data_IF_925111835637
#
_entry.id   IF_925111835637
#
_cell.length_a   1.000
_cell.length_b   1.000
_cell.length_c   1.000
_cell.angle_alpha   90.00
_cell.angle_beta   90.00
_cell.angle_gamma   90.00
#
_symmetry.space_group_name_H-M   'P 1'
#
loop_
_entity.id
_entity.type
_entity.pdbx_description
1 polymer ?
#
# COMPACT_ATOMS: atom_id res chain seq x y z
N UNK A 1 9.01 11.66 -6.38
CA UNK A 1 10.40 11.12 -7.08
C UNK A 1 9.35 11.14 -8.54
N UNK A 2 9.81 11.61 -9.94
CA UNK A 2 9.25 11.29 -11.10
C UNK A 2 9.30 9.54 -11.36
N UNK A 3 8.50 9.49 -12.03
CA UNK A 3 7.39 8.34 -12.13
C UNK A 3 6.97 7.27 -11.47
N UNK A 4 6.71 8.03 -9.83
CA UNK A 4 6.09 7.45 -8.91
C UNK A 4 4.93 8.20 -8.72
N UNK A 5 3.75 7.46 -9.08
CA UNK A 5 2.19 8.05 -9.02
C UNK A 5 1.78 8.20 -6.91
N UNK A 6 1.56 9.60 -7.10
CA UNK A 6 1.20 9.72 -5.50
C UNK A 6 -0.27 10.11 -5.44
N UNK A 7 -0.74 10.65 -6.37
CA UNK A 7 -2.45 11.00 -6.72
C UNK A 7 -2.86 10.15 -7.82
N UNK A 8 -4.33 10.53 -8.26
CA UNK A 8 -5.10 10.25 -9.50
C UNK A 8 -5.96 11.82 -9.96
N UNK A 9 -6.28 11.87 -10.79
CA UNK A 9 -6.57 12.91 -11.83
C UNK A 9 -8.71 12.70 -10.89
N UNK A 10 -8.71 13.43 -9.98
CA UNK A 10 -10.04 13.35 -9.12
C UNK A 10 -11.03 14.46 -9.70
N UNK A 11 -12.36 14.67 -9.93
CA UNK A 11 -13.41 15.81 -10.24
C UNK A 11 -14.21 15.67 -9.14
N UNK A 12 -13.93 15.17 -7.90
CA UNK A 12 -14.96 15.07 -7.17
C UNK A 12 -14.26 14.73 -5.55
N UNK A 13 -14.55 15.22 -4.19
CA UNK A 13 -14.38 15.01 -3.47
C UNK A 13 -14.12 12.81 -3.18
N UNK A 14 -12.34 12.62 -3.75
CA UNK A 14 -12.41 11.28 -3.89
C UNK A 14 -11.01 11.16 -3.39
N UNK A 15 -11.32 9.68 -2.70
CA UNK A 15 -9.65 9.50 -2.03
C UNK A 15 -9.71 7.62 -2.69
N UNK A 16 -8.18 7.44 -2.49
CA UNK A 16 -7.97 6.17 -2.50
C UNK A 16 -7.00 5.78 -1.38
N UNK A 17 -7.40 4.34 -0.59
CA UNK A 17 -7.05 3.67 0.78
C UNK A 17 -5.75 2.84 -0.10
N UNK A 18 -4.68 2.97 0.54
CA UNK A 18 -3.61 1.85 0.55
C UNK A 18 -3.30 1.34 1.69
N UNK A 19 -2.87 -0.02 1.59
CA UNK A 19 -2.56 -0.38 3.14
C UNK A 19 -0.94 -1.19 2.59
N UNK A 20 -0.14 -0.93 3.79
CA UNK A 20 1.51 -1.58 3.79
C UNK A 20 0.96 -3.42 5.06
N UNK A 21 1.39 -4.42 4.40
CA UNK A 21 1.22 -5.75 5.13
C UNK A 21 3.02 -6.19 4.68
N UNK A 22 3.62 -5.23 5.59
CA UNK A 22 5.17 -5.35 5.96
C UNK A 22 5.71 -6.70 6.70
N UNK A 23 5.02 -7.35 7.81
CA UNK A 23 5.68 -8.21 8.81
C UNK A 23 4.32 -8.18 9.49
N UNK A 24 4.73 -9.63 10.45
CA UNK A 24 3.76 -9.78 11.54
C UNK A 24 2.31 -9.91 11.17
N UNK A 25 1.90 -9.51 12.13
CA UNK A 25 0.37 -10.02 12.10
C UNK A 25 -0.67 -9.46 11.56
N UNK A 26 -1.91 -9.76 11.16
CA UNK A 26 -2.91 -9.35 10.21
C UNK A 26 -3.94 -8.29 10.80
N UNK A 27 -4.24 -7.13 10.38
CA UNK A 27 -4.90 -6.30 11.26
C UNK A 27 -6.69 -6.73 10.98
N UNK A 28 -7.29 -7.68 11.64
CA UNK A 28 -8.69 -8.29 11.02
C UNK A 28 -9.44 -6.80 11.83
N UNK A 29 -9.77 -6.51 12.56
CA UNK A 29 -10.17 -4.94 12.66
C UNK A 29 -10.40 -4.08 11.92
N UNK A 30 -9.06 -3.41 10.92
CA UNK A 30 -9.25 -2.57 10.20
C UNK A 30 -9.67 -3.05 8.66
N UNK A 31 -9.45 -4.59 8.38
CA UNK A 31 -10.43 -5.11 7.53
C UNK A 31 -12.01 -5.19 7.38
N UNK A 32 -12.00 -5.81 8.53
CA UNK A 32 -13.67 -5.66 9.31
C UNK A 32 -14.61 -3.88 9.05
N UNK A 33 -13.62 -3.55 9.03
CA UNK A 33 -13.82 -2.12 9.24
C UNK A 33 -14.22 -1.78 7.86
N UNK A 34 -13.03 -1.74 6.44
CA UNK A 34 -13.45 -1.47 5.20
C UNK A 34 -14.82 -2.06 4.91
N UNK A 35 -14.82 -3.55 4.90
CA UNK A 35 -15.86 -4.67 4.26
C UNK A 35 -17.36 -3.97 4.71
N UNK A 36 -17.24 -3.65 6.34
CA UNK A 36 -18.70 -3.07 6.64
C UNK A 36 -18.74 -1.89 5.78
N UNK A 37 -17.94 -1.23 5.94
CA UNK A 37 -17.93 0.26 5.42
C UNK A 37 -18.13 0.49 3.65
N UNK A 38 -17.93 -0.94 2.65
CA UNK A 38 -17.77 -1.15 1.56
C UNK A 38 -16.79 -0.12 1.44
N UNK A 39 -15.95 -0.21 1.18
CA UNK A 39 -14.79 0.87 1.31
C UNK A 39 -13.59 -0.29 0.69
N UNK A 40 -13.36 0.26 -0.70
CA UNK A 40 -11.96 -0.95 -2.05
C UNK A 40 -11.03 0.10 -1.18
N UNK A 41 -9.92 -0.78 -1.24
CA UNK A 41 -8.63 -0.69 -1.06
C UNK A 41 -7.61 -1.59 -1.73
N UNK A 42 -6.52 -0.75 -1.97
CA UNK A 42 -4.88 -1.43 -2.50
C UNK A 42 -4.48 -2.06 -1.40
N UNK A 43 -3.98 -3.41 -1.13
CA UNK A 43 -2.95 -4.02 0.06
C UNK A 43 -1.58 -4.39 -0.67
N UNK A 44 -0.95 -3.99 -0.35
CA UNK A 44 0.39 -3.95 -0.51
C UNK A 44 0.78 -5.18 0.72
N UNK A 45 1.01 -6.36 -0.06
CA UNK A 45 1.40 -7.27 0.79
C UNK A 45 2.69 -7.90 0.65
N UNK A 46 3.71 -7.98 1.43
CA UNK A 46 5.53 -8.29 1.32
C UNK A 46 5.25 -9.73 1.99
N UNK A 47 6.78 -10.82 0.83
CA UNK A 47 6.57 -12.04 1.23
C UNK A 47 6.79 -12.41 2.70
N UNK A 48 7.34 -11.57 3.38
CA UNK A 48 7.89 -11.54 5.17
C UNK A 48 6.28 -11.43 5.76
N UNK A 49 5.06 -10.72 5.18
CA UNK A 49 3.87 -10.76 5.59
C UNK A 49 3.00 -12.14 5.18
N UNK A 50 3.12 -12.52 4.01
CA UNK A 50 2.72 -13.90 3.39
C UNK A 50 3.18 -14.73 4.31
N UNK A 51 4.20 -14.85 4.57
CA UNK A 51 5.01 -16.06 5.14
C UNK A 51 4.29 -16.32 6.60
N UNK A 52 4.06 -14.70 6.91
CA UNK A 52 3.38 -15.29 8.82
C UNK A 52 2.25 -15.21 8.45
N UNK A 53 1.26 -15.34 7.41
CA UNK A 53 -0.13 -15.43 7.45
C UNK A 53 -0.48 -16.11 6.16
N UNK A 54 -0.41 -17.61 6.36
CA UNK A 54 -0.26 -18.25 5.20
C UNK A 54 -1.71 -18.93 5.23
N UNK A 55 -2.08 -18.34 3.35
CA UNK A 55 -3.61 -18.48 3.03
C UNK A 55 -4.50 -17.13 3.36
N UNK A 56 -3.61 -16.42 3.61
CA UNK A 56 -4.57 -14.98 3.63
C UNK A 56 -4.43 -14.02 2.85
N UNK A 57 -3.15 -14.05 1.59
CA UNK A 57 -3.08 -13.02 0.80
C UNK A 57 -4.28 -14.07 -0.35
N UNK A 58 -4.92 -15.14 -0.57
CA UNK A 58 -5.83 -15.93 -1.44
C UNK A 58 -7.52 -15.55 -0.78
N UNK A 59 -7.12 -15.72 0.45
CA UNK A 59 -8.39 -14.94 1.25
C UNK A 59 -8.89 -13.76 0.89
N UNK A 60 -7.67 -12.49 0.73
CA UNK A 60 -7.94 -11.18 0.53
C UNK A 60 -7.99 -10.82 -0.85
N UNK A 61 -7.25 -11.65 -2.37
CA UNK A 61 -7.81 -11.81 -3.15
C UNK A 61 -8.95 -12.18 -4.10
N UNK A 62 -10.11 -12.70 -2.80
CA UNK A 62 -11.17 -13.46 -2.90
C UNK A 62 -12.12 -12.29 -2.72
N UNK A 63 -11.85 -11.42 -2.81
CA UNK A 63 -12.85 -10.10 -1.79
C UNK A 63 -12.56 -9.08 -2.69
N UNK A 64 -13.57 -8.96 -3.95
CA UNK A 64 -14.05 -8.16 -4.90
C UNK A 64 -12.99 -6.57 -4.31
N UNK A 65 -13.69 -6.10 -3.45
CA UNK A 65 -12.93 -5.01 -3.16
C UNK A 65 -12.20 -4.50 -2.63
N UNK A 66 -10.65 -5.98 -2.73
CA UNK A 66 -9.33 -5.53 -2.97
C UNK A 66 -8.51 -6.09 -3.41
N UNK A 67 -8.08 -5.48 -3.81
CA UNK A 67 -6.32 -5.41 -4.63
C UNK A 67 -5.53 -6.00 -4.23
N UNK A 68 -4.83 -6.61 -4.41
CA UNK A 68 -3.55 -7.00 -4.39
C UNK A 68 -2.52 -6.63 -4.81
N UNK A 69 -0.99 -5.56 -3.92
CA UNK A 69 -0.16 -4.88 -4.52
C UNK A 69 1.01 -5.76 -4.11
N UNK A 70 2.17 -5.45 -4.60
CA UNK A 70 3.44 -5.81 -4.46
C UNK A 70 4.15 -4.87 -3.65
N UNK A 71 4.39 -5.73 -2.09
CA UNK A 71 5.65 -4.73 -1.23
C UNK A 71 7.16 -5.31 -0.98
N UNK A 72 7.08 -5.89 -2.14
CA UNK A 72 8.69 -6.67 -1.92
C UNK A 72 8.88 -8.37 -1.88
N UNK A 73 10.19 -8.59 -1.67
CA UNK A 73 10.50 -9.72 -1.06
C UNK A 73 10.78 -9.53 0.66
N UNK A 74 11.96 -8.56 0.75
CA UNK A 74 12.92 -8.51 1.85
C UNK A 74 11.87 -7.41 2.71
N UNK A 75 11.43 -6.68 1.96
CA UNK A 75 10.40 -5.47 2.26
C UNK A 75 11.76 -4.00 2.55
N UNK A 76 12.46 -4.22 1.47
CA UNK A 76 13.85 -3.09 1.63
C UNK A 76 13.58 -1.85 0.89
N UNK A 77 13.72 -0.94 0.77
CA UNK A 77 13.83 0.35 -0.32
C UNK A 77 14.68 -0.46 -1.40
N UNK A 78 13.92 0.40 -2.76
CA UNK A 78 14.74 0.00 -3.95
C UNK A 78 15.67 1.17 -4.36
N UNK A 79 16.69 0.17 -4.59
CA UNK A 79 17.78 0.70 -4.94
C UNK A 79 19.22 0.19 -5.74
N UNK A 80 19.71 0.73 -6.99
CA UNK A 80 20.81 0.08 -7.24
C UNK A 80 22.60 0.36 -6.46
N UNK A 81 22.21 0.92 -5.34
CA UNK A 81 23.46 1.39 -4.98
C UNK A 81 24.02 1.82 -3.21
N UNK A 82 22.55 0.61 -2.98
CA UNK A 82 22.27 0.48 -1.31
C UNK A 82 21.80 1.14 -0.07
N UNK A 83 20.92 2.01 -1.40
CA UNK A 83 20.71 3.91 -0.10
C UNK A 83 19.60 3.37 0.80
N UNK A 84 19.82 3.60 1.72
CA UNK A 84 19.15 2.91 3.12
C UNK A 84 17.92 4.47 3.49
N UNK A 85 16.84 3.80 4.00
CA UNK A 85 16.05 4.60 4.64
C UNK A 85 15.04 4.04 6.30
N UNK A 86 15.25 4.71 6.79
CA UNK A 86 15.03 4.42 8.44
C UNK A 86 15.35 3.11 8.88
N UNK A 87 16.88 3.15 8.52
CA UNK A 87 18.22 2.26 9.35
C UNK A 87 18.49 1.18 7.94
N UNK A 88 16.82 0.94 7.24
CA UNK A 88 16.92 -0.34 6.57
C UNK A 88 17.94 -0.76 5.58
N UNK A 89 18.69 -0.92 4.98
CA UNK A 89 19.64 -1.16 3.88
C UNK A 89 18.77 -1.57 2.72
N UNK A 90 18.95 -0.62 1.81
CA UNK A 90 18.20 -0.90 0.57
C UNK A 90 18.93 -2.30 -0.02
N UNK A 91 18.25 -2.71 -1.33
CA UNK A 91 18.83 -3.02 -2.35
C UNK A 91 20.15 -2.75 -3.31
N UNK A 92 21.51 -3.40 -3.64
CA UNK A 92 22.77 -2.71 -3.91
C UNK A 92 22.95 -2.81 -5.30
N UNK A 93 22.19 -3.35 -6.28
CA UNK A 93 22.63 -3.70 -7.37
C UNK A 93 21.18 -3.86 -8.39
N UNK A 94 21.49 -3.80 -9.70
CA UNK A 94 20.36 -3.54 -10.52
C UNK A 94 19.11 -5.05 -10.24
N UNK A 95 20.23 -6.43 -10.09
CA UNK A 95 20.13 -7.83 -9.80
C UNK A 95 19.18 -8.00 -8.19
N UNK A 96 20.07 -6.76 -7.23
CA UNK A 96 18.48 -7.33 -6.13
C UNK A 96 17.61 -6.62 -6.91
N UNK A 97 17.77 -5.59 -7.53
CA UNK A 97 16.54 -4.72 -7.09
C UNK A 97 15.19 -5.44 -8.05
N UNK A 98 15.53 -6.06 -8.78
CA UNK A 98 14.99 -7.56 -9.98
C UNK A 98 14.10 -7.87 -8.86
N UNK A 99 15.65 -9.02 -8.44
CA UNK A 99 14.57 -9.73 -7.24
C UNK A 99 14.31 -9.68 -5.98
N UNK A 100 14.13 -8.26 -5.57
CA UNK A 100 12.78 -7.54 -4.53
C UNK A 100 11.60 -7.77 -4.97
N UNK A 101 11.57 -6.95 -6.56
CA UNK A 101 10.63 -7.30 -6.88
C UNK A 101 9.62 -8.63 -7.30
N UNK A 102 10.66 -9.32 -8.19
CA UNK A 102 9.86 -10.35 -8.93
C UNK A 102 9.85 -11.64 -8.57
N UNK A 103 10.56 -11.69 -7.40
CA UNK A 103 10.25 -13.22 -6.10
C UNK A 103 8.72 -12.92 -5.61
N UNK A 104 8.30 -11.63 -5.40
CA UNK A 104 7.25 -11.71 -4.52
C UNK A 104 6.09 -11.42 -5.71
N UNK A 105 6.73 -10.65 -6.70
CA UNK A 105 5.61 -10.52 -8.00
C UNK A 105 4.99 -12.10 -8.49
N UNK A 106 5.75 -13.03 -8.98
CA UNK A 106 5.43 -14.59 -9.36
C UNK A 106 5.10 -14.95 -7.93
N UNK A 107 4.71 -14.85 -7.10
CA UNK A 107 4.63 -15.69 -6.10
C UNK A 107 3.25 -15.07 -5.36
N UNK A 108 2.83 -13.77 -5.61
CA UNK A 108 1.77 -12.93 -5.36
C UNK A 108 0.66 -13.43 -6.92
N UNK A 109 1.33 -13.65 -8.01
CA UNK A 109 0.54 -14.37 -8.83
C UNK A 109 0.28 -15.62 -9.00
N UNK A 110 0.90 -16.46 -8.83
CA UNK A 110 0.46 -17.99 -8.31
C UNK A 110 -0.75 -17.65 -7.48
N UNK A 111 -0.41 -16.96 -6.14
CA UNK A 111 -1.74 -16.97 -4.57
C UNK A 111 -2.76 -16.46 -5.16
N UNK A 112 -2.82 -15.36 -6.03
CA UNK A 112 -4.02 -14.83 -6.51
C UNK A 112 -4.57 -14.68 -7.56
N UNK A 113 -3.57 -15.83 -8.55
CA UNK A 113 -4.32 -16.58 -10.37
C UNK A 113 -4.00 -14.66 -10.85
N UNK A 114 -3.32 -13.77 -10.24
CA UNK A 114 -3.32 -12.77 -11.34
C UNK A 114 -1.90 -11.62 -11.17
N UNK A 115 -0.96 -11.23 -11.65
CA UNK A 115 -0.21 -10.63 -11.30
C UNK A 115 -0.70 -9.56 -10.81
N UNK A 116 0.53 -8.47 -9.79
CA UNK A 116 -0.18 -7.69 -9.30
C UNK A 116 -0.18 -6.63 -10.03
N UNK A 117 -0.45 -5.50 -10.17
CA UNK A 117 -0.26 -4.01 -11.37
C UNK A 117 0.64 -2.84 -10.74
N UNK A 118 0.59 -2.92 -9.33
CA UNK A 118 1.21 -1.79 -8.09
C UNK A 118 2.74 -2.09 -7.66
N UNK A 119 3.82 -1.72 -7.48
CA UNK A 119 4.75 -1.81 -6.68
C UNK A 119 4.95 -0.92 -5.47
N UNK A 120 4.66 -1.31 -4.33
CA UNK A 120 5.17 -0.35 -3.26
C UNK A 120 6.76 -0.78 -2.43
N UNK A 121 7.95 -0.39 -2.72
CA UNK A 121 8.99 -1.52 -2.08
C UNK A 121 8.92 -0.76 -0.10
N UNK A 122 9.34 -1.51 0.76
CA UNK A 122 9.51 -1.54 1.93
C UNK A 122 9.78 -0.06 1.98
N UNK A 123 9.64 0.48 3.20
CA UNK A 123 9.85 2.18 3.08
C UNK A 123 9.22 3.24 2.22
N UNK A 124 8.92 2.89 1.32
CA UNK A 124 8.13 3.55 0.41
C UNK A 124 9.48 4.26 -0.75
N UNK A 125 10.63 3.88 -0.01
CA UNK A 125 11.79 4.66 -1.11
C UNK A 125 12.27 3.80 -2.32
N UNK A 126 12.36 4.66 -3.50
CA UNK A 126 12.84 4.22 -4.49
C UNK A 126 14.22 4.91 -5.02
N UNK A 127 15.11 4.48 -5.71
CA UNK A 127 16.03 5.28 -6.71
C UNK A 127 15.05 5.44 -8.02
N UNK A 128 16.40 6.35 -8.92
CA UNK A 128 15.41 6.08 -10.37
C UNK A 128 15.21 4.96 -11.45
N UNK A 129 16.70 4.16 -10.91
CA UNK A 129 16.88 3.05 -11.28
C UNK A 129 15.89 1.93 -11.24
N UNK A 130 15.79 2.51 -9.69
CA UNK A 130 14.32 1.50 -9.41
C UNK A 130 13.45 1.24 -9.76
N UNK A 131 12.81 2.54 -9.84
CA UNK A 131 11.56 3.34 -10.91
C UNK A 131 11.60 2.46 -12.16
N UNK A 132 12.61 2.97 -12.65
CA UNK A 132 12.51 2.04 -13.91
C UNK A 132 12.54 0.29 -14.07
N UNK A 133 13.38 0.02 -13.55
CA UNK A 133 13.22 -1.81 -13.35
C UNK A 133 11.86 -2.25 -12.88
N UNK A 134 10.75 -1.86 -11.72
CA UNK A 134 9.65 -1.62 -11.91
C UNK A 134 9.13 -1.41 -13.17
N UNK A 135 9.02 -0.75 -13.57
CA UNK A 135 8.01 -0.62 -14.82
C UNK A 135 8.29 -1.48 -16.11
N UNK A 136 9.57 -2.03 -16.09
CA UNK A 136 10.15 -2.94 -17.18
C UNK A 136 9.57 -4.04 -16.92
N UNK A 137 9.44 -4.28 -15.22
CA UNK A 137 8.78 -5.88 -14.83
C UNK A 137 7.16 -5.30 -15.15
N UNK A 138 6.80 -4.48 -15.50
CA UNK A 138 5.18 -4.56 -15.43
C UNK A 138 4.76 -4.50 -14.91
N UNK A 139 5.10 -3.76 -13.85
CA UNK A 139 3.99 -3.13 -12.21
C UNK A 139 4.35 -1.60 -12.71
N UNK A 140 3.56 -0.95 -12.01
CA UNK A 140 3.47 0.38 -11.72
C UNK A 140 3.75 0.76 -10.32
N UNK A 141 5.05 2.05 -10.50
CA UNK A 141 5.30 2.31 -8.93
C UNK A 141 4.62 3.43 -8.29
N UNK A 142 4.27 2.66 -7.38
CA UNK A 142 3.02 4.01 -6.72
C UNK A 142 3.76 4.41 -5.01
N UNK A 143 3.55 5.69 -4.77
CA UNK A 143 4.02 6.48 -3.70
C UNK A 143 2.36 6.37 -2.92
N UNK A 144 2.64 7.33 -2.00
CA UNK A 144 1.33 8.06 -1.65
C UNK A 144 1.42 9.83 -1.25
N UNK A 145 0.68 10.51 -1.37
CA UNK A 145 0.47 11.62 -0.91
C UNK A 145 0.08 12.15 0.51
N UNK A 146 -1.16 10.82 1.34
CA UNK A 146 -0.93 11.00 2.42
C UNK A 146 -0.39 9.80 3.61
N UNK A 147 0.28 10.43 4.24
CA UNK A 147 0.97 8.85 5.07
C UNK A 147 -0.11 9.32 6.71
N UNK A 148 -1.00 8.25 6.37
CA UNK A 148 -2.20 8.61 7.33
C UNK A 148 -1.75 7.91 8.94
N UNK A 149 -0.96 7.03 9.34
CA UNK A 149 -0.83 6.53 10.67
C UNK A 149 0.59 6.67 11.32
N UNK A 150 1.82 7.12 10.22
CA UNK A 150 3.29 7.39 10.60
C UNK A 150 3.98 6.49 10.95
N UNK A 151 3.45 5.10 10.06
CA UNK A 151 4.50 3.43 10.47
C UNK A 151 3.42 3.30 11.97
N UNK A 152 2.75 3.45 11.70
CA UNK A 152 1.41 2.48 12.61
C UNK A 152 1.57 2.68 14.39
N UNK A 153 2.19 4.21 14.30
CA UNK A 153 2.15 4.64 15.89
C UNK A 153 1.93 6.20 16.36
N UNK A 154 0.70 6.69 14.58
CA UNK A 154 -0.25 7.45 15.09
C UNK A 154 -1.33 7.23 15.98
N UNK A 155 -1.73 8.23 16.59
CA UNK A 155 -3.09 7.61 17.75
C UNK A 155 -4.33 7.87 16.79
N UNK A 156 -5.00 7.17 17.60
CA UNK A 156 -6.48 7.17 16.72
C UNK A 156 -6.54 8.63 16.21
N UNK A 157 -6.89 9.53 17.02
CA UNK A 157 -7.21 11.04 16.32
C UNK A 157 -6.44 11.71 14.96
N UNK A 158 -4.79 11.13 15.47
CA UNK A 158 -3.87 11.61 14.31
C UNK A 158 -4.77 11.35 12.81
N UNK A 159 -4.52 9.77 13.15
CA UNK A 159 -5.14 8.74 12.06
C UNK A 159 -6.32 9.58 10.95
N UNK A 160 -7.28 9.72 12.43
CA UNK A 160 -8.45 10.47 11.75
C UNK A 160 -8.56 11.75 10.73
N UNK A 161 -7.94 13.07 11.47
CA UNK A 161 -7.41 13.88 10.91
C UNK A 161 -6.69 13.69 9.57
N UNK A 162 -5.47 13.48 9.84
CA UNK A 162 -4.42 13.05 8.34
C UNK A 162 -5.41 12.61 7.42
N UNK A 163 -6.60 11.54 7.52
CA UNK A 163 -7.48 11.35 6.63
C UNK A 163 -8.40 12.72 6.44
N UNK A 164 -8.94 13.14 7.12
CA UNK A 164 -9.99 13.91 6.78
C UNK A 164 -9.55 15.17 5.83
N UNK A 165 -8.16 15.50 6.61
CA UNK A 165 -7.66 16.72 5.82
C UNK A 165 -7.01 16.58 4.39
N UNK A 166 -6.57 15.27 3.78
CA UNK A 166 -6.41 14.92 2.52
C UNK A 166 -7.23 15.66 1.49
N UNK A 167 -6.71 16.07 0.44
CA UNK A 167 -6.97 16.46 -0.68
C UNK A 167 -7.65 15.49 -1.93
N UNK A 168 -8.54 15.73 -2.32
CA UNK A 168 -8.89 15.06 -3.94
C UNK A 168 -8.26 14.71 -4.15
N UNK A 169 -8.31 13.21 -4.91
CA UNK A 169 -6.76 12.72 -5.39
C UNK A 169 -5.69 12.05 -5.10
N UNK A 170 -5.91 12.43 -3.21
CA UNK A 170 -4.53 11.56 -2.95
C UNK A 170 -4.97 9.77 -2.61
N UNK A 171 -3.89 9.41 -3.12
CA UNK A 171 -3.13 8.55 -2.43
C UNK A 171 -2.84 8.08 -0.81
N UNK A 172 -3.95 7.30 -0.58
CA UNK A 172 -3.62 7.23 1.12
C UNK A 172 -2.82 6.22 1.57
N UNK A 173 -1.51 6.17 2.22
CA UNK A 173 -1.32 5.46 2.93
C UNK A 173 -1.20 5.19 4.43
N UNK A 174 -1.61 3.59 4.58
CA UNK A 174 -1.63 3.49 6.60
C UNK A 174 -0.88 1.77 6.61
N UNK A 175 -0.90 1.10 7.67
CA UNK A 175 -0.43 -0.30 7.78
C UNK A 175 -1.71 -1.29 8.59
N UNK A 176 -1.59 -2.09 7.72
CA UNK A 176 -2.51 -3.66 8.11
C UNK A 176 -1.71 -4.50 9.35
N UNK A 177 -0.94 -4.42 9.56
CA UNK A 177 0.24 -5.69 10.17
C UNK A 177 0.23 -5.50 11.43
N UNK A 178 -0.79 -3.81 12.11
CA UNK A 178 0.15 -4.00 13.59
C UNK A 178 -1.50 -3.38 14.14
N UNK A 179 -2.21 -4.84 14.88
CA UNK A 179 -3.34 -4.62 15.13
C UNK A 179 -3.77 -3.95 16.54
N UNK A 180 -2.16 -3.64 16.91
CA UNK A 180 -2.56 -2.89 18.52
C UNK A 180 -2.60 -1.46 17.94
N UNK A 181 -2.41 -0.97 17.08
CA UNK A 181 -1.73 0.55 16.43
C UNK A 181 -3.94 1.26 16.39
N UNK A 182 -3.37 2.95 16.42
CA UNK A 182 -4.73 3.65 16.27
C UNK A 182 -5.34 3.18 14.84
N UNK A 183 -4.53 2.54 14.15
CA UNK A 183 -5.04 2.50 12.33
C UNK A 183 -6.56 2.44 12.13
N UNK A 184 -6.46 0.94 12.42
CA UNK A 184 -8.07 0.38 12.46
C UNK A 184 -9.35 1.52 12.61
N UNK A 185 -9.31 2.31 14.07
CA UNK A 185 -9.91 2.85 14.75
C UNK A 185 -10.28 4.38 14.16
N UNK A 186 -9.24 4.71 13.89
CA UNK A 186 -8.93 6.33 13.22
C UNK A 186 -9.49 5.92 11.90
N UNK A 187 -9.46 5.19 11.07
CA UNK A 187 -9.58 4.78 9.72
C UNK A 187 -11.15 4.72 9.36
N UNK A 188 -11.82 3.93 10.74
CA UNK A 188 -13.15 3.79 10.93
C UNK A 188 -14.15 5.31 11.06
N UNK A 189 -13.33 6.10 11.90
CA UNK A 189 -14.01 7.57 12.07
C UNK A 189 -13.43 8.25 11.54
N UNK A 190 -12.66 8.58 10.64
CA UNK A 190 -12.12 8.85 9.29
C UNK A 190 -13.51 8.59 8.15
N UNK A 191 -14.10 7.10 7.66
CA UNK A 191 -14.56 6.93 6.73
C UNK A 191 -15.94 7.73 6.88
N UNK A 192 -15.95 7.53 8.39
CA UNK A 192 -17.93 8.15 8.83
C UNK A 192 -17.79 9.64 8.78
N UNK A 193 -16.80 10.10 9.21
CA UNK A 193 -16.78 11.74 9.27
C UNK A 193 -16.76 11.85 7.54
N UNK A 194 -16.09 11.60 6.47
CA UNK A 194 -15.82 11.83 5.06
C UNK A 194 -17.13 11.61 4.67
N UNK A 195 -17.92 10.20 4.77
CA UNK A 195 -19.05 10.38 3.45
C UNK A 195 -19.75 11.22 4.39
N UNK A 196 -20.07 11.40 5.69
CA UNK A 196 -20.91 12.92 6.11
C UNK A 196 -20.57 14.27 5.02
N UNK A 197 -19.20 14.41 4.74
CA UNK A 197 -18.90 14.59 4.41
C UNK A 197 -19.13 15.12 2.66
N UNK A 198 -19.67 13.73 1.65
CA UNK A 198 -19.51 13.71 0.59
C UNK A 198 -18.67 13.29 -0.20
N UNK A 199 -17.50 12.40 0.69
CA UNK A 199 -16.22 11.99 0.24
C UNK A 199 -16.94 10.97 -0.41
N UNK A 200 -15.94 10.31 -1.52
CA UNK A 200 -16.11 8.69 -1.98
C UNK A 200 -14.53 8.42 -1.63
N UNK A 201 -14.88 6.61 -1.36
CA UNK A 201 -13.73 5.62 -1.66
C UNK A 201 -13.47 5.04 -2.66
N UNK A 202 -12.23 5.16 -3.61
CA UNK A 202 -12.04 4.86 -4.42
C UNK A 202 -10.64 3.99 -5.11
N UNK A 203 -10.72 2.70 -5.94
CA UNK A 203 -9.76 1.79 -6.17
C UNK A 203 -8.83 2.64 -7.37
N UNK A 204 -7.64 2.36 -6.81
CA UNK A 204 -6.85 3.28 -7.89
C UNK A 204 -6.58 2.63 -9.22
N UNK A 205 -6.78 1.08 -9.64
CA UNK A 205 -6.97 0.67 -10.66
C UNK A 205 -8.21 1.45 -11.83
N UNK A 206 -7.97 1.95 -12.71
CA UNK A 206 -8.52 2.30 -13.96
C UNK A 206 -8.61 4.22 -13.41
N UNK A 207 -7.76 4.31 -12.81
CA UNK A 207 -7.30 6.13 -12.73
C UNK A 207 -6.20 6.33 -13.65
N UNK A 208 -6.54 8.24 -13.76
CA UNK A 208 -5.49 8.51 -14.30
C UNK A 208 -4.40 8.91 -12.99
N UNK A 209 -3.05 8.06 -13.16
CA UNK A 209 -2.16 8.61 -12.20
C UNK A 209 -1.29 9.66 -12.20
N UNK A 210 -1.35 10.35 -11.19
CA UNK A 210 -0.47 11.68 -11.20
C UNK A 210 0.92 11.61 -10.06
#
# INVERSE_FOLDING_TARGET
MPGVATTFAATRKQIALTFDACAGRCDDALLATLERNAVPALLFLSSRWINANPGRAEQLAANPMFEIGNHGTRHVPLSVTGRSAYGIKGTSSAEEAVTEVWTNHTRLAALTGKPPTFFRPGTAHYDDVGVAIVNELSERPLGFRVGADNGAKASVAQVRARLTGAAPGSIVQAHMNHPESGTAAGVGDAITALRASGWEFVSVTGRILQ
#
